data_IF_407687854926
#
_entry.id   IF_407687854926
#
_cell.length_a   1.000
_cell.length_b   1.000
_cell.length_c   1.000
_cell.angle_alpha   90.00
_cell.angle_beta   90.00
_cell.angle_gamma   90.00
#
_symmetry.space_group_name_H-M   'P 1'
#
loop_
_entity.id
_entity.type
_entity.pdbx_description
1 polymer ?
#
# COMPACT_ATOMS: atom_id res chain seq x y z
N UNK A 1 -2.73 -4.88 -38.27
CA UNK A 1 -3.49 -4.22 -36.99
C UNK A 1 -4.27 -4.93 -36.04
N UNK A 2 -3.30 -5.15 -34.91
CA UNK A 2 -3.50 -6.37 -34.22
C UNK A 2 -5.00 -6.50 -33.46
N UNK A 3 -5.61 -6.97 -33.59
CA UNK A 3 -6.72 -7.25 -33.02
C UNK A 3 -6.36 -8.06 -31.50
N UNK A 4 -5.35 -6.93 -30.89
CA UNK A 4 -5.30 -8.40 -28.93
C UNK A 4 -6.59 -8.96 -28.63
N UNK A 5 -6.58 -10.28 -28.86
CA UNK A 5 -7.34 -10.79 -27.37
C UNK A 5 -7.26 -10.02 -26.01
N UNK A 6 -8.42 -10.15 -25.50
CA UNK A 6 -8.89 -9.38 -24.50
C UNK A 6 -7.92 -9.91 -23.21
N UNK A 7 -7.50 -11.58 -23.18
CA UNK A 7 -6.80 -12.38 -22.44
C UNK A 7 -5.00 -11.79 -22.16
N UNK A 8 -4.25 -11.01 -23.66
CA UNK A 8 -3.13 -10.91 -23.48
C UNK A 8 -3.07 -9.59 -22.17
N UNK A 9 -3.50 -8.43 -22.96
CA UNK A 9 -3.70 -7.77 -21.88
C UNK A 9 -3.79 -7.86 -20.49
N UNK A 10 -4.84 -8.79 -19.85
CA UNK A 10 -5.39 -9.22 -18.57
C UNK A 10 -3.93 -10.22 -17.98
N UNK A 11 -3.41 -10.64 -18.71
CA UNK A 11 -2.41 -11.43 -18.46
C UNK A 11 -0.95 -10.53 -17.79
N UNK A 12 -0.93 -9.48 -19.02
CA UNK A 12 0.32 -8.27 -18.63
C UNK A 12 -0.33 -7.72 -17.18
N UNK A 13 -1.78 -7.12 -16.93
CA UNK A 13 -1.88 -6.81 -15.88
C UNK A 13 -1.94 -7.41 -14.47
N UNK A 14 -2.07 -9.09 -14.42
CA UNK A 14 -1.87 -9.86 -13.06
C UNK A 14 -0.45 -9.77 -13.64
N UNK A 15 0.45 -9.60 -14.41
CA UNK A 15 2.11 -9.78 -14.44
C UNK A 15 2.66 -8.25 -13.59
N UNK A 16 1.76 -7.56 -14.27
CA UNK A 16 2.37 -5.99 -13.52
C UNK A 16 1.43 -5.92 -11.85
N UNK A 17 0.75 -6.01 -11.75
CA UNK A 17 -0.10 -6.44 -10.46
C UNK A 17 1.17 -7.58 -9.39
N UNK A 18 1.13 -8.40 -9.74
CA UNK A 18 2.08 -9.21 -8.87
C UNK A 18 3.50 -8.77 -8.39
N UNK A 19 4.41 -8.11 -9.99
CA UNK A 19 5.67 -7.72 -9.14
C UNK A 19 5.63 -6.67 -8.24
N UNK A 20 4.55 -5.59 -8.47
CA UNK A 20 4.11 -4.93 -7.49
C UNK A 20 3.78 -5.05 -6.49
N UNK A 21 3.12 -6.48 -5.99
CA UNK A 21 3.01 -6.80 -4.85
C UNK A 21 4.66 -7.32 -4.14
N UNK A 22 5.43 -8.12 -5.02
CA UNK A 22 6.66 -8.24 -4.93
C UNK A 22 7.93 -6.94 -4.49
N UNK A 23 7.57 -6.30 -5.06
CA UNK A 23 8.36 -4.73 -4.95
C UNK A 23 7.90 -3.96 -3.33
N UNK A 24 6.51 -4.37 -2.91
CA UNK A 24 6.14 -3.74 -1.52
C UNK A 24 7.09 -4.76 -0.46
N UNK A 25 8.33 -4.87 -0.45
CA UNK A 25 8.60 -5.34 1.14
C UNK A 25 8.30 -6.52 0.90
N UNK A 26 8.50 -7.65 0.33
CA UNK A 26 8.46 -9.10 0.21
C UNK A 26 9.91 -9.58 0.47
N UNK A 27 9.72 -10.61 1.36
CA UNK A 27 11.19 -11.15 1.41
C UNK A 27 11.94 -11.30 0.33
N UNK A 28 11.34 -11.43 -0.81
CA UNK A 28 12.29 -11.50 -2.21
C UNK A 28 12.89 -10.29 -3.00
N UNK A 29 12.30 -9.16 -2.33
CA UNK A 29 13.01 -7.81 -2.41
C UNK A 29 13.65 -7.47 -1.53
N UNK A 30 13.52 -8.09 -0.29
CA UNK A 30 14.47 -7.68 0.83
C UNK A 30 15.90 -8.98 1.01
N UNK A 31 15.57 -9.96 0.00
CA UNK A 31 16.93 -10.77 0.36
C UNK A 31 17.94 -10.60 -0.57
N UNK A 32 19.04 -10.93 0.25
CA UNK A 32 20.63 -10.68 -0.06
C UNK A 32 20.64 -10.93 -1.91
N UNK A 33 21.24 -10.50 -2.59
CA UNK A 33 21.50 -10.78 -3.51
C UNK A 33 20.82 -9.58 -4.77
N UNK A 34 20.92 -10.35 -5.96
CA UNK A 34 20.22 -9.61 -6.91
C UNK A 34 19.10 -9.74 -7.47
N UNK A 35 17.77 -10.26 -6.41
CA UNK A 35 16.67 -10.82 -6.05
C UNK A 35 16.03 -9.16 -6.43
N UNK A 36 16.40 -8.03 -6.03
CA UNK A 36 15.69 -6.79 -5.70
C UNK A 36 15.66 -6.02 -7.12
N UNK A 37 16.78 -6.20 -7.71
CA UNK A 37 17.26 -5.73 -9.34
C UNK A 37 16.40 -6.71 -10.38
N UNK A 38 15.99 -7.87 -10.14
CA UNK A 38 15.36 -9.00 -11.01
C UNK A 38 13.97 -8.03 -10.94
N UNK A 39 13.12 -8.28 -9.68
CA UNK A 39 11.69 -7.79 -9.33
C UNK A 39 11.73 -6.23 -9.97
N UNK A 40 12.60 -5.24 -9.80
CA UNK A 40 12.33 -3.84 -10.30
C UNK A 40 12.71 -4.07 -11.99
N UNK A 41 13.47 -4.60 -12.34
CA UNK A 41 13.60 -4.89 -14.10
C UNK A 41 12.42 -6.19 -14.62
N UNK A 42 11.96 -6.51 -14.05
CA UNK A 42 11.04 -7.77 -14.50
C UNK A 42 9.36 -6.66 -14.21
N UNK A 43 9.08 -5.64 -13.27
CA UNK A 43 8.01 -4.88 -12.98
C UNK A 43 8.39 -3.70 -14.36
N UNK A 44 9.25 -3.11 -14.51
CA UNK A 44 9.56 -2.21 -16.03
C UNK A 44 9.55 -2.86 -16.83
N UNK A 45 9.90 -4.02 -17.14
CA UNK A 45 9.57 -4.75 -18.61
C UNK A 45 8.07 -4.56 -18.65
N UNK A 46 7.48 -5.47 -17.75
CA UNK A 46 5.83 -5.65 -18.10
C UNK A 46 5.27 -4.91 -17.89
N UNK A 47 5.31 -3.42 -17.40
CA UNK A 47 4.93 -2.12 -17.72
C UNK A 47 4.70 -1.27 -19.04
N UNK A 48 6.08 -1.48 -19.21
CA UNK A 48 6.64 -1.17 -20.77
C UNK A 48 5.70 -1.81 -21.77
N UNK A 49 5.57 -2.90 -21.86
CA UNK A 49 5.00 -3.96 -23.03
C UNK A 49 3.54 -3.46 -22.69
N UNK A 50 3.01 -3.39 -21.29
CA UNK A 50 1.91 -3.08 -21.27
C UNK A 50 1.64 -1.86 -22.24
N UNK A 51 2.06 -0.62 -21.83
CA UNK A 51 2.20 0.61 -22.55
C UNK A 51 2.00 0.72 -23.70
N UNK A 52 3.01 -0.58 -24.29
CA UNK A 52 3.44 -0.45 -25.56
C UNK A 52 2.42 -1.45 -26.44
N UNK A 53 1.60 -1.71 -25.88
CA UNK A 53 -0.12 -2.65 -26.53
C UNK A 53 -0.68 -1.49 -26.26
N UNK A 54 -0.98 -0.66 -25.43
CA UNK A 54 -1.59 0.51 -25.24
C UNK A 54 -1.55 1.51 -26.13
N UNK A 55 -0.63 2.26 -26.19
CA UNK A 55 -0.36 2.54 -27.75
C UNK A 55 -0.45 2.19 -28.94
N UNK A 56 0.02 0.68 -28.91
CA UNK A 56 -0.57 0.14 -30.63
C UNK A 56 -1.83 0.09 -31.01
N UNK A 57 -2.99 0.58 -30.13
CA UNK A 57 -4.66 0.49 -30.36
C UNK A 57 -5.03 1.68 -31.70
N UNK A 58 -5.67 1.37 -32.07
CA UNK A 58 -6.18 1.82 -32.85
C UNK A 58 -6.82 3.35 -32.85
N UNK A 59 -7.32 3.55 -31.53
CA UNK A 59 -8.32 4.68 -31.10
C UNK A 59 -7.01 5.11 -29.96
N UNK A 60 -5.60 5.06 -30.04
CA UNK A 60 -4.71 5.81 -29.48
C UNK A 60 -4.18 6.79 -30.13
N UNK A 61 -4.46 7.94 -29.68
CA UNK A 61 -4.04 9.31 -30.04
C UNK A 61 -3.43 10.50 -29.10
N UNK A 62 -2.48 10.99 -29.53
CA UNK A 62 -1.28 11.65 -28.56
C UNK A 62 -2.38 13.00 -28.13
N UNK A 63 -2.60 12.89 -26.84
CA UNK A 63 -3.37 14.15 -26.24
C UNK A 63 -2.24 15.39 -25.79
N UNK A 64 -2.28 16.77 -26.41
CA UNK A 64 -1.64 17.71 -26.03
C UNK A 64 -1.56 18.01 -24.59
N UNK A 65 -2.37 18.04 -23.91
CA UNK A 65 -2.25 18.35 -22.79
C UNK A 65 -1.72 17.36 -21.77
N UNK A 66 -1.60 15.66 -22.41
CA UNK A 66 -1.55 15.11 -21.30
C UNK A 66 0.31 14.64 -22.16
N UNK A 67 0.98 15.22 -22.82
CA UNK A 67 1.89 15.75 -23.10
C UNK A 67 2.67 16.89 -22.58
N UNK A 68 2.53 17.72 -22.46
CA UNK A 68 2.44 18.84 -21.53
C UNK A 68 2.63 18.72 -20.23
N UNK A 69 1.70 17.61 -19.47
CA UNK A 69 1.52 17.04 -17.82
C UNK A 69 2.71 16.37 -17.89
N UNK A 70 3.17 15.68 -18.87
CA UNK A 70 4.24 14.26 -18.39
C UNK A 70 5.47 15.39 -18.41
N UNK A 71 5.24 16.25 -19.73
CA UNK A 71 6.88 17.42 -19.65
C UNK A 71 6.94 18.21 -18.54
N UNK A 72 6.09 18.47 -17.75
CA UNK A 72 6.35 19.46 -16.91
C UNK A 72 6.15 18.11 -15.36
N UNK A 73 5.92 17.33 -15.20
CA UNK A 73 6.41 16.25 -14.32
C UNK A 73 7.60 15.60 -14.39
N UNK A 74 8.47 15.58 -15.81
CA UNK A 74 9.42 14.95 -15.33
C UNK A 74 10.70 16.36 -15.15
N UNK A 75 10.13 17.58 -15.68
CA UNK A 75 10.93 19.19 -15.21
C UNK A 75 10.83 18.84 -13.76
N UNK A 76 9.63 18.91 -12.76
CA UNK A 76 9.40 19.02 -11.97
C UNK A 76 10.38 17.90 -10.98
N UNK A 77 10.16 16.78 -11.35
CA UNK A 77 10.94 16.06 -11.14
C UNK A 77 12.63 15.99 -11.28
N UNK A 78 12.83 16.58 -12.20
CA UNK A 78 14.09 16.78 -12.35
C UNK A 78 15.20 18.11 -11.62
N UNK A 79 14.05 19.14 -11.49
CA UNK A 79 14.40 20.12 -10.03
C UNK A 79 14.63 19.75 -9.01
N UNK A 80 13.94 18.36 -8.33
CA UNK A 80 14.47 17.87 -7.10
C UNK A 80 15.74 17.17 -7.34
N UNK A 81 15.83 16.31 -8.77
CA UNK A 81 16.95 15.61 -8.69
C UNK A 81 18.23 16.91 -8.58
N UNK A 82 17.84 17.97 -8.89
CA UNK A 82 19.38 18.55 -9.31
C UNK A 82 19.65 19.37 -7.46
N UNK A 83 18.38 19.31 -6.72
CA UNK A 83 18.48 20.10 -5.46
C UNK A 83 18.76 19.24 -4.14
N UNK A 84 18.46 17.96 -4.21
CA UNK A 84 17.89 17.11 -3.27
C UNK A 84 19.30 16.19 -3.09
N UNK A 85 19.75 16.24 -3.83
CA UNK A 85 21.06 15.36 -3.51
C UNK A 85 21.35 13.63 -2.91
N UNK A 86 19.55 13.54 -3.01
CA UNK A 86 19.49 12.07 -2.67
C UNK A 86 19.66 11.15 -3.71
N UNK A 87 19.36 9.42 -3.73
CA UNK A 87 19.59 8.71 -4.48
C UNK A 87 19.19 8.98 -6.15
N UNK A 88 19.26 9.71 -6.60
CA UNK A 88 19.29 9.98 -8.07
C UNK A 88 18.40 9.04 -9.01
N UNK A 89 18.95 7.85 -9.12
CA UNK A 89 18.93 6.83 -9.51
C UNK A 89 17.43 6.08 -9.31
N UNK A 90 17.36 6.06 -8.18
CA UNK A 90 15.94 5.83 -7.70
C UNK A 90 14.91 6.61 -7.81
N UNK A 91 14.73 8.06 -7.86
CA UNK A 91 14.17 9.09 -7.79
C UNK A 91 13.86 8.82 -9.55
N UNK A 92 14.51 9.04 -10.50
CA UNK A 92 14.44 8.82 -12.01
C UNK A 92 13.89 7.45 -12.21
N UNK A 93 14.04 6.17 -11.42
CA UNK A 93 13.49 4.77 -11.93
C UNK A 93 12.30 5.35 -11.39
N UNK A 94 11.53 5.57 -10.33
CA UNK A 94 10.15 5.39 -9.80
C UNK A 94 9.18 6.73 -10.19
N UNK A 95 10.23 8.56 -9.76
CA UNK A 95 9.03 8.82 -10.33
C UNK A 95 9.07 9.23 -12.32
N UNK A 96 10.47 9.41 -12.43
CA UNK A 96 9.98 9.62 -13.56
C UNK A 96 10.08 8.64 -14.79
N UNK A 97 10.16 7.33 -14.86
CA UNK A 97 10.21 5.94 -15.78
C UNK A 97 8.72 5.84 -15.55
N UNK A 98 8.76 5.18 -14.21
CA UNK A 98 7.73 4.37 -13.53
C UNK A 98 5.88 5.11 -14.02
N UNK A 99 6.14 6.20 -12.89
CA UNK A 99 5.09 6.98 -12.89
C UNK A 99 4.50 7.04 -13.92
N UNK A 100 5.21 7.37 -14.76
CA UNK A 100 4.99 8.18 -16.25
C UNK A 100 4.54 7.26 -16.87
N UNK A 101 5.08 5.66 -17.18
CA UNK A 101 4.50 4.79 -17.94
C UNK A 101 3.05 4.25 -17.41
N UNK A 102 2.94 4.20 -15.89
CA UNK A 102 1.28 3.90 -15.52
C UNK A 102 0.50 5.24 -15.23
N UNK A 103 0.76 6.43 -15.12
CA UNK A 103 0.39 7.28 -16.05
C UNK A 103 -0.32 7.27 -17.38
N UNK A 104 0.18 6.73 -18.40
CA UNK A 104 0.27 6.57 -19.89
C UNK A 104 -0.67 5.29 -19.71
N UNK A 105 -0.91 4.33 -18.95
CA UNK A 105 -1.64 3.37 -18.84
C UNK A 105 -3.17 3.25 -18.26
N UNK A 106 -2.97 4.47 -17.19
CA UNK A 106 -4.21 5.19 -16.84
C UNK A 106 -5.27 5.91 -17.44
N UNK A 107 -4.00 6.64 -18.39
CA UNK A 107 -5.04 7.40 -18.87
C UNK A 107 -5.70 7.01 -20.04
N UNK A 108 -4.83 6.29 -20.57
CA UNK A 108 -5.28 6.12 -22.27
C UNK A 108 -5.98 4.39 -22.08
N UNK A 109 -5.76 3.75 -20.72
CA UNK A 109 -6.88 2.58 -20.92
C UNK A 109 -8.28 2.97 -19.91
N UNK A 110 -8.72 4.44 -19.66
CA UNK A 110 -9.67 4.83 -18.84
C UNK A 110 -9.81 3.90 -17.94
N UNK A 111 -10.41 5.30 -16.80
CA UNK A 111 -10.50 4.76 -15.33
C UNK A 111 -11.51 3.48 -15.33
N UNK A 112 -12.47 3.70 -15.74
CA UNK A 112 -13.88 2.67 -15.71
C UNK A 112 -12.34 1.15 -15.96
N UNK A 113 -11.56 1.04 -16.31
CA UNK A 113 -11.05 -0.32 -16.03
C UNK A 113 -9.07 -0.20 -15.21
N UNK A 114 -9.35 0.61 -14.48
CA UNK A 114 -8.82 0.79 -13.30
C UNK A 114 -9.53 -0.07 -12.17
N UNK A 115 -10.43 -0.07 -11.82
CA UNK A 115 -11.21 -1.50 -11.17
C UNK A 115 -11.21 -3.17 -11.40
N UNK A 116 -10.73 -3.04 -13.12
CA UNK A 116 -10.45 -4.16 -12.91
C UNK A 116 -8.74 -4.80 -12.69
N UNK A 117 -7.78 -3.38 -12.92
CA UNK A 117 -6.55 -3.36 -11.88
C UNK A 117 -6.37 -3.83 -10.81
N UNK A 118 -7.39 -3.28 -9.61
CA UNK A 118 -7.59 -3.46 -8.77
C UNK A 118 -8.24 -4.91 -7.99
N UNK A 119 -9.20 -5.56 -9.24
CA UNK A 119 -9.95 -6.58 -9.27
C UNK A 119 -8.33 -7.85 -9.41
N UNK A 120 -7.74 -7.61 -10.32
CA UNK A 120 -6.76 -8.53 -10.67
C UNK A 120 -5.51 -8.52 -9.71
N UNK A 121 -5.54 -7.41 -9.02
CA UNK A 121 -4.47 -7.02 -7.79
C UNK A 121 -4.53 -7.82 -6.49
N UNK A 122 -5.90 -7.76 -6.20
CA UNK A 122 -6.90 -8.21 -5.44
C UNK A 122 -7.18 -9.93 -5.32
N UNK A 123 -6.99 -10.80 -6.42
CA UNK A 123 -7.10 -11.45 -6.78
C UNK A 123 -5.96 -12.47 -6.33
N UNK A 124 -4.62 -11.70 -6.86
CA UNK A 124 -3.18 -12.42 -6.71
C UNK A 124 -3.09 -12.53 -4.86
N UNK A 125 -3.24 -11.22 -3.86
CA UNK A 125 -3.46 -11.03 -2.81
C UNK A 125 -4.35 -12.14 -1.97
N UNK A 126 -5.11 -12.77 -3.18
CA UNK A 126 -6.59 -13.92 -1.79
C UNK A 126 -5.76 -15.16 -2.36
N UNK A 127 -5.06 -15.28 -4.14
CA UNK A 127 -4.32 -16.88 -3.64
C UNK A 127 -2.93 -16.48 -2.45
N UNK A 128 -2.30 -15.50 -2.32
CA UNK A 128 -1.35 -15.14 -1.52
C UNK A 128 -1.65 -16.25 -0.21
N UNK A 129 -3.45 -15.23 0.41
CA UNK A 129 -3.75 -15.09 1.64
C UNK A 129 -4.36 -16.75 1.89
N UNK A 130 -4.92 -17.09 0.80
CA UNK A 130 -5.18 -19.02 0.90
C UNK A 130 -3.70 -19.31 1.19
N UNK A 131 -3.02 -19.43 0.34
CA UNK A 131 -1.65 -20.38 0.71
C UNK A 131 -0.78 -20.08 2.14
N UNK A 132 -0.77 -18.52 2.32
CA UNK A 132 -0.01 -18.17 3.70
C UNK A 132 -1.22 -19.02 4.75
N UNK A 133 -2.84 -18.80 4.55
CA UNK A 133 -3.19 -19.56 6.07
C UNK A 133 -3.11 -21.05 6.26
N UNK A 134 -2.70 -21.95 5.04
CA UNK A 134 -2.52 -23.01 5.28
C UNK A 134 -1.19 -23.16 5.78
N UNK A 135 0.25 -22.77 5.28
CA UNK A 135 0.90 -22.90 6.05
C UNK A 135 1.54 -22.22 7.70
N UNK A 136 0.62 -20.83 7.45
CA UNK A 136 0.50 -20.58 9.11
C UNK A 136 -0.53 -21.17 9.94
N UNK A 137 -1.28 -21.98 9.99
CA UNK A 137 -1.75 -23.06 10.53
C UNK A 137 -1.26 -24.44 10.70
N UNK A 138 -0.45 -24.85 9.31
CA UNK A 138 -0.04 -26.21 9.59
C UNK A 138 1.04 -26.10 10.31
N UNK A 139 1.82 -25.03 9.65
CA UNK A 139 3.51 -24.80 9.84
C UNK A 139 4.06 -24.31 11.45
N UNK A 140 3.45 -22.58 11.02
CA UNK A 140 3.72 -22.18 12.45
C UNK A 140 2.77 -21.84 13.97
N UNK A 141 1.72 -22.41 13.27
CA UNK A 141 0.75 -22.94 14.79
C UNK A 141 0.69 -23.94 14.96
N UNK A 142 0.60 -25.51 14.49
CA UNK A 142 0.59 -26.77 14.51
C UNK A 142 1.96 -27.12 14.60
N UNK A 143 2.71 -26.56 13.93
CA UNK A 143 3.94 -26.96 14.25
C UNK A 143 4.20 -28.28 13.35
N UNK A 144 2.78 -29.17 12.98
CA UNK A 144 2.59 -30.35 11.38
C UNK A 144 3.71 -29.98 10.64
N UNK A 145 3.56 -28.90 9.71
CA UNK A 145 4.91 -29.26 8.77
C UNK A 145 6.41 -28.24 8.99
N UNK A 146 7.46 -28.57 9.03
CA UNK A 146 8.82 -28.31 9.15
C UNK A 146 9.16 -27.21 7.70
N UNK A 147 9.66 -26.28 8.53
CA UNK A 147 10.44 -25.05 7.43
C UNK A 147 11.10 -26.10 6.26
N UNK A 148 11.15 -25.98 4.74
CA UNK A 148 12.07 -26.29 3.97
C UNK A 148 13.10 -25.53 3.66
N UNK A 149 13.81 -25.00 4.40
CA UNK A 149 14.42 -23.99 4.48
C UNK A 149 14.97 -22.48 5.08
N UNK A 150 15.90 -21.85 4.95
CA UNK A 150 15.93 -20.68 5.51
C UNK A 150 16.85 -19.48 4.79
N UNK A 151 16.23 -18.26 4.61
CA UNK A 151 16.91 -17.16 3.68
C UNK A 151 16.80 -16.06 4.60
N UNK A 152 18.29 -15.48 3.76
CA UNK A 152 18.66 -14.14 4.25
C UNK A 152 18.08 -12.81 3.65
N UNK A 153 17.66 -11.92 4.58
CA UNK A 153 16.85 -10.66 4.44
C UNK A 153 17.64 -9.68 5.36
N UNK A 154 17.67 -8.54 4.85
CA UNK A 154 18.22 -6.93 4.99
C UNK A 154 16.97 -6.45 5.42
N UNK A 155 16.38 -6.48 6.46
CA UNK A 155 15.28 -5.73 7.37
C UNK A 155 15.32 -4.42 8.67
N UNK A 156 16.36 -3.78 8.10
CA UNK A 156 16.83 -3.01 9.62
C UNK A 156 18.40 -3.46 9.83
N UNK A 157 18.32 -4.48 9.90
CA UNK A 157 19.11 -5.60 10.28
C UNK A 157 19.43 -7.08 9.04
N UNK A 158 20.58 -7.39 9.30
CA UNK A 158 20.40 -8.95 8.94
C UNK A 158 19.38 -9.67 9.90
N UNK A 159 18.68 -10.35 8.91
CA UNK A 159 17.67 -11.52 9.61
C UNK A 159 17.32 -13.02 8.77
N UNK A 160 17.59 -13.76 9.30
CA UNK A 160 17.41 -15.34 8.95
C UNK A 160 16.22 -15.62 9.19
N UNK A 161 15.36 -15.91 7.99
CA UNK A 161 13.82 -15.89 7.86
C UNK A 161 13.59 -17.82 6.87
N UNK A 162 12.78 -18.50 8.08
CA UNK A 162 12.50 -19.70 7.58
C UNK A 162 11.19 -19.48 6.76
N UNK A 163 11.38 -20.56 5.58
CA UNK A 163 10.42 -20.74 4.54
C UNK A 163 10.08 -21.81 4.03
N UNK A 164 8.83 -21.73 3.99
CA UNK A 164 7.68 -23.22 3.34
C UNK A 164 8.09 -23.05 1.79
N UNK A 165 8.56 -23.99 0.95
CA UNK A 165 8.83 -24.05 -0.33
C UNK A 165 9.02 -22.32 -1.03
N UNK A 166 9.76 -21.74 -0.39
CA UNK A 166 9.41 -19.83 -1.05
C UNK A 166 7.82 -19.45 -1.25
N UNK A 167 6.70 -19.86 -0.87
CA UNK A 167 5.33 -19.43 -0.60
C UNK A 167 4.79 -18.93 0.50
N UNK A 168 5.64 -19.18 1.83
CA UNK A 168 5.27 -18.88 3.04
C UNK A 168 6.61 -18.93 3.72
N UNK A 169 6.61 -17.32 4.84
CA UNK A 169 7.67 -17.08 5.62
C UNK A 169 7.32 -16.90 6.97
N UNK A 170 8.17 -17.30 7.98
CA UNK A 170 8.01 -16.96 9.53
C UNK A 170 9.39 -16.51 10.18
N UNK A 171 9.53 -15.85 10.76
CA UNK A 171 10.73 -15.09 11.49
C UNK A 171 10.29 -14.25 12.80
N UNK A 172 8.62 -13.95 12.44
CA UNK A 172 8.30 -13.05 13.53
C UNK A 172 7.52 -13.65 14.37
N UNK A 173 7.83 -13.40 15.90
CA UNK A 173 6.95 -14.39 16.82
C UNK A 173 7.39 -13.59 18.36
N UNK A 174 6.09 -12.99 17.94
CA UNK A 174 6.25 -11.37 18.88
C UNK A 174 4.02 -11.43 19.25
N UNK A 175 3.52 -12.29 18.46
CA UNK A 175 2.25 -11.96 19.14
C UNK A 175 1.55 -12.68 20.66
N UNK A 176 0.85 -11.74 21.21
CA UNK A 176 0.49 -12.40 22.64
C UNK A 176 -0.25 -13.08 22.66
N UNK A 177 -0.65 -14.38 22.86
CA UNK A 177 -2.48 -14.67 23.48
C UNK A 177 -1.65 -15.36 24.27
N UNK A 178 -3.11 -15.09 25.79
CA UNK A 178 -3.16 -16.15 26.70
C UNK A 178 -2.01 -16.12 27.29
N UNK A 179 -1.12 -15.49 27.16
CA UNK A 179 0.24 -15.17 27.68
C UNK A 179 1.34 -16.33 26.84
N UNK A 180 1.41 -16.68 25.80
CA UNK A 180 2.04 -17.35 25.13
C UNK A 180 2.01 -16.34 23.88
N UNK A 181 3.48 -16.68 23.37
CA UNK A 181 4.03 -15.70 21.92
C UNK A 181 3.63 -16.97 20.65
N UNK A 182 3.00 -16.03 19.62
CA UNK A 182 2.96 -16.83 18.68
C UNK A 182 3.77 -16.21 17.33
N UNK A 183 4.20 -16.94 16.00
CA UNK A 183 4.42 -16.41 15.30
C UNK A 183 3.03 -15.74 14.44
N UNK A 184 3.63 -14.63 14.03
CA UNK A 184 2.41 -13.71 12.75
C UNK A 184 2.53 -14.17 11.79
N UNK A 185 0.85 -14.28 10.75
CA UNK A 185 0.54 -14.34 9.70
C UNK A 185 1.49 -13.24 8.59
N UNK A 186 2.86 -13.74 8.53
CA UNK A 186 3.40 -12.50 7.60
C UNK A 186 3.49 -12.58 6.08
N UNK A 187 2.62 -13.96 5.59
CA UNK A 187 2.48 -14.07 4.13
C UNK A 187 4.17 -14.29 3.66
N UNK A 188 3.96 -13.49 2.46
CA UNK A 188 5.38 -13.83 1.55
C UNK A 188 5.97 -12.26 1.92
N UNK A 189 5.84 -11.36 3.22
CA UNK A 189 6.04 -10.18 3.47
C UNK A 189 7.04 -10.26 4.60
N UNK A 190 7.90 -9.33 4.52
CA UNK A 190 8.57 -8.73 5.90
C UNK A 190 8.52 -8.76 7.07
N UNK A 191 7.22 -8.52 7.32
CA UNK A 191 6.58 -8.24 8.75
C UNK A 191 4.92 -8.12 8.73
N UNK A 192 4.26 -8.42 9.52
CA UNK A 192 2.72 -8.37 9.75
C UNK A 192 2.26 -6.77 9.19
N UNK A 193 2.43 -5.75 9.42
CA UNK A 193 2.33 -4.56 8.86
C UNK A 193 2.56 -4.39 7.46
N UNK A 194 3.72 -5.07 6.62
CA UNK A 194 3.60 -5.10 5.12
C UNK A 194 2.56 -5.91 4.77
N UNK A 195 2.43 -6.94 4.91
CA UNK A 195 1.28 -7.62 4.73
C UNK A 195 -0.04 -6.99 4.75
N UNK A 196 -0.12 -6.32 6.04
CA UNK A 196 -1.46 -5.82 6.16
C UNK A 196 -1.92 -4.62 5.03
N UNK A 197 -1.13 -3.60 4.66
CA UNK A 197 -0.77 -3.29 3.34
C UNK A 197 -1.98 -3.80 2.42
N UNK A 198 -1.28 -5.14 1.79
CA UNK A 198 -2.10 -5.59 0.38
C UNK A 198 -3.33 -6.50 0.97
N UNK A 199 -3.45 -6.61 2.09
CA UNK A 199 -4.37 -7.25 2.74
C UNK A 199 -5.37 -6.57 2.52
N UNK A 200 -5.59 -5.15 2.99
CA UNK A 200 -6.46 -3.69 3.23
C UNK A 200 -6.72 -3.77 1.64
N UNK A 201 -5.85 -3.41 0.99
CA UNK A 201 -6.17 -2.77 -0.35
C UNK A 201 -7.08 -4.09 -1.06
N UNK A 202 -6.87 -5.56 -1.03
CA UNK A 202 -7.26 -6.28 -1.64
C UNK A 202 -9.27 -5.85 -1.03
N UNK A 203 -8.97 -6.36 0.33
CA UNK A 203 -10.53 -6.29 1.19
C UNK A 203 -11.19 -5.21 0.62
N UNK A 204 -10.69 -4.04 0.98
CA UNK A 204 -11.73 -2.77 0.58
C UNK A 204 -12.18 -3.08 -1.12
N UNK A 205 -11.14 -3.08 -2.10
CA UNK A 205 -11.98 -3.33 -3.28
C UNK A 205 -12.60 -4.81 -3.74
N UNK A 206 -12.26 -5.75 -2.97
CA UNK A 206 -13.55 -6.83 -2.76
C UNK A 206 -14.77 -6.47 -2.03
N UNK A 207 -14.57 -5.71 -1.28
CA UNK A 207 -15.47 -5.27 -0.21
C UNK A 207 -16.60 -4.18 -0.94
N UNK A 208 -16.15 -3.47 -1.38
CA UNK A 208 -17.02 -2.46 -2.59
C UNK A 208 -17.08 -2.55 -3.80
N UNK A 209 -17.01 -3.91 -4.20
CA UNK A 209 -17.14 -4.43 -5.85
C UNK A 209 -18.30 -5.06 -5.84
N UNK A 210 -19.07 -4.10 -6.62
CA UNK A 210 -20.31 -4.80 -7.33
C UNK A 210 -20.47 -6.46 -7.19
N UNK A 211 -19.47 -6.90 -7.86
CA UNK A 211 -19.65 -8.25 -8.08
C UNK A 211 -18.53 -9.22 -6.78
N UNK A 212 -19.15 -8.94 -5.72
CA UNK A 212 -19.21 -9.28 -4.39
C UNK A 212 -18.81 -10.58 -4.53
N UNK A 213 -17.49 -11.20 -4.06
CA UNK A 213 -17.40 -12.45 -3.77
C UNK A 213 -17.09 -12.95 -2.28
N UNK A 214 -17.82 -13.53 -1.84
CA UNK A 214 -18.02 -13.88 -0.10
C UNK A 214 -17.03 -14.67 0.63
N UNK A 215 -16.54 -16.04 -0.41
CA UNK A 215 -15.26 -16.96 -0.01
C UNK A 215 -13.81 -16.20 0.13
N UNK A 216 -13.71 -14.74 -1.25
CA UNK A 216 -12.81 -13.79 -1.29
C UNK A 216 -12.37 -13.14 -0.18
N UNK A 217 -13.68 -12.39 0.14
CA UNK A 217 -13.74 -11.95 1.67
C UNK A 217 -13.71 -12.26 2.72
N UNK A 218 -13.90 -13.38 3.26
CA UNK A 218 -13.71 -14.38 4.57
C UNK A 218 -12.36 -14.38 4.47
N UNK A 219 -11.86 -15.58 3.31
CA UNK A 219 -10.43 -15.19 3.22
C UNK A 219 -9.69 -14.09 3.80
N UNK A 220 -9.42 -12.89 3.13
CA UNK A 220 -8.98 -11.84 3.16
C UNK A 220 -9.05 -11.59 4.72
N UNK A 221 -10.80 -11.35 5.48
CA UNK A 221 -10.55 -11.22 6.99
C UNK A 221 -10.28 -12.15 7.40
N UNK A 222 -9.95 -13.11 7.43
CA UNK A 222 -9.74 -14.37 8.26
C UNK A 222 -8.04 -14.19 8.22
N UNK A 223 -7.02 -13.97 7.32
CA UNK A 223 -5.74 -13.28 7.00
C UNK A 223 -5.42 -12.35 7.68
N UNK A 224 -5.99 -11.36 7.84
CA UNK A 224 -5.89 -10.05 8.67
C UNK A 224 -5.98 -10.39 9.81
N UNK A 225 -6.88 -11.21 10.49
CA UNK A 225 -6.51 -11.59 11.84
C UNK A 225 -5.50 -12.16 12.26
N UNK A 226 -5.03 -13.09 11.22
CA UNK A 226 -4.18 -13.78 11.94
C UNK A 226 -2.85 -13.13 11.52
N UNK A 227 -2.86 -12.19 11.08
CA UNK A 227 -1.63 -10.90 10.97
C UNK A 227 -1.37 -10.68 12.64
N UNK A 228 -2.53 -10.48 13.45
CA UNK A 228 -2.15 -10.08 14.87
C UNK A 228 -1.68 -8.78 14.50
N UNK A 229 -1.81 -7.77 13.65
CA UNK A 229 -1.40 -6.36 13.47
C UNK A 229 -2.94 -5.46 13.56
N UNK A 230 -2.61 -4.44 14.81
CA UNK A 230 -3.63 -3.34 15.48
C UNK A 230 -3.72 -2.27 13.81
N UNK A 231 -3.01 -2.75 12.95
CA UNK A 231 -3.37 -1.29 11.55
C UNK A 231 -4.39 -2.32 11.00
N UNK A 232 -4.21 -3.91 11.09
CA UNK A 232 -5.00 -4.50 10.38
C UNK A 232 -6.46 -4.58 10.93
N UNK A 233 -6.60 -4.72 12.15
CA UNK A 233 -7.91 -4.74 13.05
C UNK A 233 -8.69 -3.48 12.60
N UNK A 234 -7.69 -2.13 12.92
CA UNK A 234 -8.61 -1.06 12.56
C UNK A 234 -9.25 -0.96 11.22
N UNK A 235 -9.03 -1.19 10.60
CA UNK A 235 -9.19 -1.14 8.93
C UNK A 235 -9.89 -2.25 8.65
N UNK A 236 -10.56 -3.48 9.19
CA UNK A 236 -11.92 -4.33 9.57
C UNK A 236 -12.67 -3.34 9.82
N UNK A 237 -12.55 -3.05 11.35
CA UNK A 237 -13.97 -2.54 11.54
C UNK A 237 -14.36 -0.97 11.39
N UNK A 238 -13.68 0.10 11.10
CA UNK A 238 -13.21 0.63 10.01
C UNK A 238 -14.07 0.97 8.77
N UNK A 239 -13.66 0.10 7.68
CA UNK A 239 -14.28 -0.70 6.96
C UNK A 239 -15.55 -1.59 7.32
N UNK A 240 -16.17 -2.00 8.22
CA UNK A 240 -17.55 -2.48 8.35
C UNK A 240 -17.97 -1.30 8.48
N UNK A 241 -18.24 -0.39 9.46
CA UNK A 241 -18.46 0.64 10.05
C UNK A 241 -19.22 1.49 8.84
N UNK A 242 -17.96 1.97 7.52
CA UNK A 242 -18.37 2.67 6.45
C UNK A 242 -19.11 2.30 5.83
N UNK A 243 -18.51 0.83 5.40
CA UNK A 243 -20.20 0.13 4.74
C UNK A 243 -21.56 0.27 5.32
N UNK A 244 -21.64 -0.01 6.46
CA UNK A 244 -22.55 -0.11 7.18
C UNK A 244 -23.49 1.28 6.81
N UNK A 245 -22.71 2.73 7.22
CA UNK A 245 -22.97 3.90 6.89
C UNK A 245 -23.40 4.49 5.64
N UNK A 246 -22.77 3.68 4.71
CA UNK A 246 -23.41 3.55 3.17
C UNK A 246 -25.06 2.81 2.79
N UNK A 247 -24.77 1.72 3.50
CA UNK A 247 -26.20 0.96 3.65
C UNK A 247 -27.20 2.09 4.46
N UNK A 248 -27.10 2.68 5.56
CA UNK A 248 -28.19 3.29 6.60
C UNK A 248 -28.48 4.60 5.51
N UNK A 249 -27.49 5.11 4.66
CA UNK A 249 -28.08 6.84 4.36
C UNK A 249 -29.02 6.12 2.91
N UNK A 250 -28.76 5.03 2.35
CA UNK A 250 -29.34 4.79 1.06
C UNK A 250 -31.10 4.46 2.15
N UNK A 251 -31.11 3.43 2.72
CA UNK A 251 -32.08 2.96 3.71
C UNK A 251 -33.18 3.90 4.22
N UNK A 252 -32.40 4.78 4.63
CA UNK A 252 -32.93 5.87 5.72
C UNK A 252 -34.40 6.68 5.55
N UNK A 253 -34.65 6.50 3.97
CA UNK A 253 -35.73 7.16 3.21
C UNK A 253 -36.92 6.35 3.34
N UNK A 254 -36.53 5.01 3.34
CA UNK A 254 -36.95 3.79 2.57
C UNK A 254 -37.71 2.80 3.88
N UNK A 255 -36.47 2.49 4.66
CA UNK A 255 -37.36 1.13 5.91
C UNK A 255 -37.45 1.91 7.31
N UNK A 256 -37.73 1.58 8.51
CA UNK A 256 -37.41 1.57 9.75
C UNK A 256 -36.42 1.02 10.47
N UNK A 257 -35.88 -0.26 9.34
CA UNK A 257 -34.33 -0.73 9.78
C UNK A 257 -33.30 0.53 9.28
N UNK A 258 -33.46 0.69 8.22
CA UNK A 258 -32.58 1.96 7.49
C UNK A 258 -32.37 2.88 9.04
N UNK A 259 -33.55 3.50 10.26
CA UNK A 259 -33.26 4.77 11.15
C UNK A 259 -32.81 4.11 12.42
N UNK A 260 -33.55 2.77 12.23
CA UNK A 260 -32.74 1.74 13.24
C UNK A 260 -31.19 1.69 12.93
N UNK A 261 -30.56 1.33 12.08
CA UNK A 261 -29.24 1.32 11.42
C UNK A 261 -28.23 2.56 12.09
N UNK A 262 -29.23 3.67 11.34
CA UNK A 262 -28.57 5.11 11.80
C UNK A 262 -28.29 5.69 13.36
N UNK A 263 -29.30 4.99 14.10
CA UNK A 263 -29.17 5.10 15.52
C UNK A 263 -28.77 4.49 16.34
N UNK A 264 -27.88 3.07 15.53
CA UNK A 264 -27.04 2.72 15.78
C UNK A 264 -25.44 2.77 15.58
N UNK A 265 -25.28 3.85 15.04
CA UNK A 265 -24.08 4.32 14.52
C UNK A 265 -23.45 5.12 15.39
N UNK A 266 -23.56 6.05 16.45
CA UNK A 266 -22.92 6.71 17.38
C UNK A 266 -22.14 5.62 18.70
N UNK A 267 -23.26 4.41 18.67
CA UNK A 267 -22.90 3.71 19.35
C UNK A 267 -21.64 2.68 19.04
N UNK A 268 -22.05 2.03 17.54
CA UNK A 268 -20.77 1.33 16.86
C UNK A 268 -19.34 2.00 17.08
N UNK A 269 -19.75 3.17 16.79
CA UNK A 269 -18.60 4.41 16.72
C UNK A 269 -17.86 4.44 17.88
N UNK A 270 -18.75 4.50 19.12
CA UNK A 270 -18.47 4.83 20.24
C UNK A 270 -18.06 3.25 20.67
N UNK A 271 -17.89 2.31 20.37
CA UNK A 271 -17.40 0.95 20.70
C UNK A 271 -15.97 0.69 19.86
N UNK A 272 -15.82 1.70 18.36
CA UNK A 272 -14.72 1.26 17.59
C UNK A 272 -13.89 1.94 18.88
N UNK A 273 -14.48 3.83 18.83
CA UNK A 273 -13.23 4.41 19.12
C UNK A 273 -12.61 3.72 20.97
N UNK A 274 -13.40 3.25 21.56
CA UNK A 274 -13.05 1.97 22.72
C UNK A 274 -12.02 0.93 22.20
N UNK A 275 -11.96 0.53 21.79
CA UNK A 275 -11.38 -0.91 20.93
C UNK A 275 -9.79 -0.29 20.61
N UNK A 276 -9.39 0.91 19.75
CA UNK A 276 -8.93 1.82 19.08
C UNK A 276 -8.33 2.34 20.15
N UNK A 277 -9.10 3.21 20.99
CA UNK A 277 -8.03 3.35 22.31
C UNK A 277 -7.34 2.35 23.27
N UNK A 278 -7.94 1.20 23.43
CA UNK A 278 -7.17 0.21 23.99
C UNK A 278 -6.07 -0.53 23.67
N UNK A 279 -6.24 -0.76 21.96
CA UNK A 279 -5.10 -1.35 21.09
C UNK A 279 -3.88 -0.55 20.80
N UNK A 280 -4.45 1.14 20.95
CA UNK A 280 -3.48 1.84 20.68
C UNK A 280 -2.92 1.71 21.92
N UNK A 281 -3.45 2.46 22.97
CA UNK A 281 -2.84 2.49 24.52
C UNK A 281 -1.41 1.23 24.75
N UNK A 282 -2.36 -0.25 24.42
CA UNK A 282 -1.22 -1.04 24.62
C UNK A 282 -0.23 -1.15 23.87
N UNK A 283 -0.46 -0.68 22.50
CA UNK A 283 0.59 -0.83 21.41
C UNK A 283 2.38 0.26 21.80
N UNK A 284 1.04 1.55 22.42
CA UNK A 284 2.20 1.92 22.53
C UNK A 284 3.24 1.87 23.86
N UNK A 285 2.32 1.22 24.68
CA UNK A 285 3.12 0.62 26.06
C UNK A 285 4.31 -0.31 26.16
N UNK A 286 4.16 -0.54 24.19
CA UNK A 286 5.32 -1.59 23.61
C UNK A 286 6.54 -0.90 22.97
N UNK A 287 7.67 -2.14 22.88
CA UNK A 287 8.78 -1.15 22.23
C UNK A 287 8.38 -0.65 20.66
N UNK A 288 7.65 -1.73 20.06
CA UNK A 288 7.05 -1.33 18.61
C UNK A 288 6.13 0.23 19.08
N UNK A 289 5.46 0.51 19.97
CA UNK A 289 4.87 1.94 19.82
C UNK A 289 5.50 2.95 20.58
N UNK A 290 6.74 2.68 21.71
CA UNK A 290 8.12 3.95 21.20
C UNK A 290 8.43 4.15 19.96
N UNK A 291 8.52 3.69 19.35
CA UNK A 291 9.67 3.09 18.30
C UNK A 291 9.00 4.45 16.97
N UNK A 292 7.59 3.80 16.97
CA UNK A 292 6.48 4.96 16.03
C UNK A 292 6.37 6.24 16.45
N UNK A 293 6.24 6.47 18.08
CA UNK A 293 6.37 7.97 18.55
C UNK A 293 7.77 8.62 18.17
N UNK A 294 8.60 7.93 18.50
CA UNK A 294 10.16 8.91 18.11
C UNK A 294 10.26 8.69 16.43
N UNK A 295 9.24 8.31 15.55
CA UNK A 295 9.16 8.65 14.40
C UNK A 295 8.93 9.80 13.65
N UNK A 296 7.53 9.81 14.84
CA UNK A 296 7.25 11.37 14.54
C UNK A 296 7.66 12.20 14.75
N UNK A 297 8.47 12.08 15.79
CA UNK A 297 9.26 13.34 16.59
C UNK A 297 10.04 13.37 15.26
N UNK A 298 11.13 12.58 15.29
CA UNK A 298 12.24 12.52 14.57
C UNK A 298 12.48 12.94 12.78
N UNK A 299 10.98 12.34 12.30
CA UNK A 299 10.69 12.70 11.19
C UNK A 299 10.43 14.17 10.72
N UNK A 300 9.66 14.64 11.60
CA UNK A 300 9.15 16.40 11.96
C UNK A 300 10.18 17.06 11.99
N UNK A 301 11.29 16.85 13.47
CA UNK A 301 12.53 17.97 13.41
C UNK A 301 13.02 18.07 11.68
N UNK A 302 13.76 16.31 11.39
CA UNK A 302 14.31 16.32 10.51
C UNK A 302 13.80 16.97 9.09
N UNK A 303 12.68 17.29 8.95
CA UNK A 303 12.00 17.66 8.02
C UNK A 303 12.33 19.14 8.41
N UNK A 304 12.23 19.71 9.22
CA UNK A 304 12.30 20.99 9.84
C UNK A 304 13.41 21.95 9.57
N UNK A 305 14.69 20.97 9.38
CA UNK A 305 16.25 21.34 8.95
C UNK A 305 15.76 21.62 7.79
N UNK A 306 14.92 20.95 6.74
CA UNK A 306 15.00 21.08 5.24
C UNK A 306 13.57 21.31 4.45
N UNK A 307 12.61 22.21 4.88
CA UNK A 307 11.26 22.08 4.68
C UNK A 307 11.03 22.02 3.38
N UNK A 308 11.91 22.58 2.04
CA UNK A 308 11.17 22.70 0.83
C UNK A 308 11.58 21.30 0.12
N UNK A 309 12.80 21.05 0.04
CA UNK A 309 13.51 20.07 -0.57
C UNK A 309 14.01 18.52 0.11
N UNK A 310 13.44 18.65 1.17
CA UNK A 310 13.87 17.58 2.20
C UNK A 310 15.50 17.22 2.20
N UNK A 311 15.96 16.30 3.06
CA UNK A 311 17.35 16.02 2.89
C UNK A 311 18.00 15.01 1.77
N UNK A 312 16.85 14.47 1.20
CA UNK A 312 17.42 14.17 -0.26
C UNK A 312 16.57 12.69 -0.08
N UNK A 313 16.31 12.03 -1.53
CA UNK A 313 15.58 10.55 -1.46
C UNK A 313 16.61 9.50 -0.80
N UNK A 314 16.28 8.87 0.22
CA UNK A 314 17.25 7.63 0.63
C UNK A 314 17.69 8.45 1.71
N UNK A 315 18.17 9.49 1.95
CA UNK A 315 19.04 9.81 2.61
C UNK A 315 18.37 9.62 4.48
N UNK A 316 18.95 9.26 5.33
CA UNK A 316 18.91 8.88 6.97
C UNK A 316 19.20 9.76 7.82
N UNK A 317 20.70 10.51 6.74
CA UNK A 317 21.19 11.25 7.85
C UNK A 317 20.63 12.20 8.75
N UNK A 318 19.92 13.12 8.10
CA UNK A 318 19.34 14.38 8.76
C UNK A 318 18.54 13.85 10.23
N UNK A 319 17.47 12.91 9.79
CA UNK A 319 16.62 11.74 10.55
C UNK A 319 17.36 11.27 11.89
N UNK A 320 18.72 11.12 11.58
CA UNK A 320 19.93 10.31 12.57
C UNK A 320 20.23 10.89 13.99
N UNK A 321 20.22 12.29 13.27
CA UNK A 321 20.17 13.63 14.37
C UNK A 321 19.34 13.52 15.87
N UNK A 322 17.79 12.96 15.36
CA UNK A 322 16.50 13.01 16.48
C UNK A 322 16.35 11.53 16.46
N UNK A 323 16.76 10.91 16.41
CA UNK A 323 16.36 9.63 17.03
C UNK A 323 17.05 8.83 18.26
N UNK A 324 16.00 8.42 18.97
CA UNK A 324 16.72 7.99 20.57
C UNK A 324 18.18 6.91 20.51
N UNK A 325 19.13 7.39 21.42
CA UNK A 325 20.04 6.48 21.27
C UNK A 325 19.50 4.96 21.86
N UNK A 326 18.05 4.53 22.32
CA UNK A 326 17.56 3.49 22.42
C UNK A 326 17.42 2.76 20.90
N UNK A 327 16.27 3.29 20.31
CA UNK A 327 16.81 3.29 18.58
C UNK A 327 17.91 2.88 18.28
N UNK A 328 18.93 3.52 17.74
CA UNK A 328 20.07 3.75 17.56
C UNK A 328 21.00 2.58 17.84
N UNK A 329 20.80 2.08 19.19
CA UNK A 329 21.12 0.58 20.01
C UNK A 329 20.62 -0.24 19.51
N UNK A 330 19.17 -0.38 18.42
CA UNK A 330 18.92 -1.30 18.35
C UNK A 330 19.03 -1.59 16.45
N UNK A 331 19.90 -0.84 16.17
CA UNK A 331 19.78 -0.50 15.09
C UNK A 331 18.75 -0.33 13.80
N UNK A 332 17.47 0.26 14.79
CA UNK A 332 16.34 0.51 14.03
C UNK A 332 16.65 2.20 13.38
N UNK A 333 16.67 2.15 12.54
CA UNK A 333 16.93 3.17 11.59
C UNK A 333 15.81 4.06 10.55
N UNK A 334 14.82 2.82 10.07
CA UNK A 334 13.90 3.03 9.13
C UNK A 334 12.65 3.95 9.98
N UNK A 335 11.89 4.35 8.88
CA UNK A 335 10.68 4.89 9.30
C UNK A 335 9.66 4.29 9.59
N UNK A 336 8.42 4.09 10.31
CA UNK A 336 7.15 3.17 10.21
C UNK A 336 6.20 4.02 9.67
N UNK A 337 6.25 4.89 9.21
CA UNK A 337 4.83 5.67 8.38
C UNK A 337 5.35 6.33 7.09
N UNK A 338 4.70 6.75 6.26
CA UNK A 338 4.94 7.05 5.04
C UNK A 338 4.92 8.70 4.68
N UNK A 339 4.13 9.52 5.60
CA UNK A 339 3.76 11.08 5.33
C UNK A 339 5.41 11.59 5.59
N UNK A 340 5.76 11.35 6.80
CA UNK A 340 7.09 11.92 7.35
C UNK A 340 8.40 11.41 6.26
N UNK A 341 8.23 10.09 6.16
CA UNK A 341 9.25 9.45 5.59
C UNK A 341 9.33 10.96 3.93
N UNK A 342 8.22 11.20 3.35
CA UNK A 342 7.95 11.46 2.27
C UNK A 342 8.37 13.26 2.73
N UNK A 343 8.48 13.77 3.31
CA UNK A 343 8.39 15.40 3.82
C UNK A 343 9.96 14.79 3.96
N UNK A 344 10.48 14.42 5.21
CA UNK A 344 12.23 14.17 5.47
C UNK A 344 12.65 14.62 3.95
N UNK A 345 12.32 13.14 3.21
CA UNK A 345 13.68 12.95 2.10
C UNK A 345 13.29 13.85 0.53
N UNK A 346 12.16 14.52 0.70
CA UNK A 346 11.58 15.56 -0.81
C UNK A 346 11.18 17.13 -0.02
N UNK A 347 10.81 17.28 1.16
CA UNK A 347 10.46 18.16 1.96
C UNK A 347 8.20 18.03 1.17
N UNK A 348 8.14 19.46 1.19
CA UNK A 348 6.41 19.82 0.71
C UNK A 348 7.26 19.77 -0.85
N UNK A 349 7.79 19.94 -1.44
CA UNK A 349 8.11 19.54 -3.15
C UNK A 349 7.78 18.13 -2.81
N UNK A 350 8.27 16.92 -2.81
CA UNK A 350 7.78 15.64 -3.28
C UNK A 350 6.47 15.01 -2.57
N UNK A 351 6.62 15.90 -1.34
CA UNK A 351 4.85 15.66 -0.87
C UNK A 351 3.66 16.11 -1.28
N UNK A 352 4.00 16.88 -1.86
CA UNK A 352 2.64 17.97 -2.83
C UNK A 352 2.14 16.46 -3.94
N UNK A 353 3.14 16.21 -4.83
CA UNK A 353 1.88 15.28 -5.96
C UNK A 353 1.62 14.05 -4.97
N UNK A 354 1.35 13.27 -4.02
CA UNK A 354 1.15 12.27 -2.81
C UNK A 354 -0.43 13.36 -2.84
N UNK A 355 -0.50 14.43 -1.84
CA UNK A 355 -1.21 15.02 -1.38
C UNK A 355 -2.29 15.35 -2.28
N UNK A 356 -2.04 16.01 -3.70
CA UNK A 356 -3.23 16.35 -4.23
C UNK A 356 -3.37 15.23 -5.00
N UNK A 357 -2.67 13.77 -5.30
CA UNK A 357 -3.84 12.70 -5.82
C UNK A 357 -4.76 12.31 -4.61
N UNK A 358 -4.45 12.56 -3.37
CA UNK A 358 -5.52 11.80 -2.24
C UNK A 358 -6.41 13.51 -2.77
N UNK A 359 -6.46 14.48 -2.73
CA UNK A 359 -7.32 15.45 -2.84
C UNK A 359 -8.42 15.33 -4.21
N UNK A 360 -7.64 14.85 -5.26
CA UNK A 360 -8.38 14.77 -6.49
C UNK A 360 -9.20 13.55 -6.36
N UNK A 361 -8.26 12.56 -6.05
CA UNK A 361 -9.47 11.32 -5.32
C UNK A 361 -10.99 11.59 -4.87
N UNK A 362 -10.58 12.15 -3.42
CA UNK A 362 -11.68 12.77 -3.16
C UNK A 362 -13.00 13.63 -3.24
N UNK A 363 -12.11 14.28 -4.45
CA UNK A 363 -13.01 15.55 -4.89
C UNK A 363 -13.86 14.69 -6.23
N UNK A 364 -13.03 13.76 -6.70
CA UNK A 364 -13.89 12.65 -7.48
C UNK A 364 -14.78 12.02 -7.11
N UNK A 365 -14.72 11.31 -6.09
CA UNK A 365 -15.87 10.50 -5.33
C UNK A 365 -16.80 11.21 -4.73
N UNK A 366 -16.86 12.54 -3.97
CA UNK A 366 -17.70 13.34 -3.88
C UNK A 366 -18.59 14.19 -5.20
N UNK A 367 -17.74 14.29 -6.18
CA UNK A 367 -18.36 14.70 -7.56
C UNK A 367 -19.01 13.98 -7.82
N UNK A 368 -18.90 12.91 -8.05
CA UNK A 368 -19.56 11.42 -8.78
C UNK A 368 -20.56 10.72 -7.62
N UNK A 369 -20.99 11.04 -6.58
CA UNK A 369 -21.27 10.48 -5.36
C UNK A 369 -20.84 9.10 -5.55
N UNK A 370 -19.81 9.05 -5.20
CA UNK A 370 -19.21 7.68 -5.73
C UNK A 370 -18.39 7.28 -3.99
N UNK A 371 -19.17 6.49 -3.21
CA UNK A 371 -18.84 6.34 -1.66
C UNK A 371 -18.10 4.95 -2.01
N UNK A 372 -18.16 4.14 -2.82
CA UNK A 372 -16.95 3.45 -2.88
C UNK A 372 -15.10 3.67 -2.95
N UNK A 373 -15.34 4.55 -3.99
CA UNK A 373 -13.66 5.34 -3.84
C UNK A 373 -13.74 6.43 -2.57
N UNK A 374 -14.64 7.08 -1.54
CA UNK A 374 -14.86 7.81 -1.02
C UNK A 374 -14.31 6.52 0.09
N UNK A 375 -14.76 5.66 0.44
CA UNK A 375 -14.12 4.69 1.52
C UNK A 375 -12.84 3.81 1.24
N UNK A 376 -12.57 3.75 0.45
CA UNK A 376 -11.12 3.42 -0.55
C UNK A 376 -10.19 4.63 -0.21
N UNK A 377 -10.92 5.48 -0.37
CA UNK A 377 -9.18 6.42 0.07
C UNK A 377 -9.44 6.84 1.67
N UNK A 378 -10.56 6.90 2.20
CA UNK A 378 -10.08 6.82 3.64
C UNK A 378 -9.30 5.73 4.35
N UNK A 379 -9.47 4.48 4.13
CA UNK A 379 -8.64 3.46 4.34
C UNK A 379 -7.03 3.71 3.96
N UNK A 380 -6.88 3.77 2.28
CA UNK A 380 -5.95 4.25 2.29
C UNK A 380 -4.87 4.97 2.77
N UNK A 381 -5.59 6.27 2.97
CA UNK A 381 -5.04 7.08 3.99
C UNK A 381 -4.64 6.90 5.20
N UNK A 382 -5.68 6.20 5.41
CA UNK A 382 -5.23 5.50 7.19
C UNK A 382 -3.51 4.51 7.10
N UNK A 383 -3.85 3.70 5.48
CA UNK A 383 -2.83 2.82 6.05
C UNK A 383 -1.40 3.76 5.81
N UNK A 384 -1.10 4.92 4.79
CA UNK A 384 -0.55 5.59 4.29
C UNK A 384 -0.34 6.38 5.84
N UNK A 385 -0.55 6.79 6.50
CA UNK A 385 -0.43 7.68 7.73
C UNK A 385 0.18 6.62 8.93
N UNK A 386 -0.09 5.34 8.84
CA UNK A 386 0.43 4.32 9.65
C UNK A 386 1.21 3.48 9.73
N UNK A 387 1.64 2.86 8.25
CA UNK A 387 2.72 2.05 7.77
C UNK A 387 3.50 3.17 6.73
N UNK A 388 4.79 2.35 6.40
CA UNK A 388 5.72 2.81 5.48
C UNK A 388 5.66 2.17 4.41
N UNK A 389 4.94 2.26 3.28
CA UNK A 389 5.38 2.24 1.54
C UNK A 389 5.68 3.27 0.66
N UNK A 390 6.00 4.38 1.38
CA UNK A 390 5.77 6.03 0.72
C UNK A 390 6.96 5.62 -0.79
N UNK A 391 8.09 4.78 -0.36
CA UNK A 391 9.31 4.35 -1.65
C UNK A 391 8.34 3.63 -2.81
N UNK A 392 7.23 2.79 -2.28
CA UNK A 392 6.81 1.41 -3.37
C UNK A 392 6.35 1.61 -4.28
N UNK A 393 6.32 1.15 -5.77
CA UNK A 393 5.64 1.31 -7.03
C UNK A 393 4.04 0.86 -6.64
N UNK A 394 3.55 0.57 -5.45
CA UNK A 394 2.57 0.52 -4.99
C UNK A 394 1.48 1.78 -5.24
N UNK A 395 1.89 2.74 -3.79
CA UNK A 395 1.68 4.02 -3.74
C UNK A 395 2.12 4.53 -5.32
N UNK A 396 2.86 4.48 -6.00
CA UNK A 396 3.03 5.29 -7.15
C UNK A 396 2.17 5.02 -8.11
N UNK A 397 1.64 3.48 -8.42
CA UNK A 397 0.52 3.18 -8.71
C UNK A 397 -0.36 4.11 -8.66
N UNK A 398 -1.07 4.25 -7.29
CA UNK A 398 -2.45 5.10 -6.98
C UNK A 398 -2.08 6.43 -7.37
N UNK A 399 -1.37 6.98 -7.61
CA UNK A 399 -0.35 8.30 -7.47
C UNK A 399 -0.41 8.78 -9.30
N UNK A 400 -0.24 7.44 -10.08
CA UNK A 400 -0.50 7.53 -11.21
C UNK A 400 -2.02 7.65 -11.76
N UNK A 401 -2.66 6.55 -11.25
CA UNK A 401 -4.05 6.70 -11.44
C UNK A 401 -5.09 7.62 -10.63
N UNK A 402 -4.70 8.56 -9.84
CA UNK A 402 -5.04 9.39 -9.65
C UNK A 402 -5.07 10.81 -10.58
N UNK A 403 -4.00 11.05 -10.71
CA UNK A 403 -3.81 12.14 -11.55
C UNK A 403 -4.09 12.10 -12.69
N UNK A 404 -4.03 10.96 -13.50
CA UNK A 404 -4.81 10.28 -14.87
C UNK A 404 -6.28 10.32 -14.73
N UNK A 405 -6.82 10.50 -13.16
CA UNK A 405 -7.78 10.95 -13.01
C UNK A 405 -8.31 12.46 -12.89
N UNK A 406 -7.47 13.32 -13.01
CA UNK A 406 -7.71 14.65 -13.58
C UNK A 406 -8.02 15.11 -14.54
N UNK A 407 -6.90 14.25 -15.81
CA UNK A 407 -7.04 14.45 -17.11
C UNK A 407 -8.36 13.98 -17.72
N UNK A 408 -8.94 13.50 -17.16
CA UNK A 408 -10.44 12.75 -17.98
C UNK A 408 -10.88 13.47 -18.01
N UNK A 409 -11.25 14.40 -19.25
CA UNK A 409 -12.27 15.46 -19.75
C UNK A 409 -13.85 15.40 -18.55
N UNK A 410 -14.05 16.21 -18.00
CA UNK A 410 -15.72 15.95 -17.21
C UNK A 410 -16.59 15.91 -18.40
N UNK A 411 -17.01 15.15 -18.92
CA UNK A 411 -18.69 15.06 -19.87
C UNK A 411 -19.26 15.04 -18.30
#
# INVERSE_FOLDING_TARGET
MVKLKLNLFSTLEYLVSFFIILECRSVYYLSIGNSKKIIIVMLLVSVSILCFFTVLRPDFHVDLKETIFLSFWNLYMFVYIVVSGGEIKQVILRYCLFFSLMYVYFYYWKIEHSKDFLKRYSNIVTIIAIISLVFWFFGSLLNYLEPSGIVNIYWGKDIVVSNYHYVYFQWQNDAVLFGKTFYRNIGIFSEAPMYVIHLSIAFMSSLFSKERNTFKLCVLFITMITTFSTAGIIIILLMIILKRAKKSIKNFFVDKKGKILIFSMPLMLAILIFIVKELVSNKLATNSGFSRLNDFYSGFMAWKDHPIFGAGYGDITSRLKYVSSFRLARAETGFTNSPFEVLDEGGIYLFLPFFMSFVFCLRYGLKKHNYEVICFLVGLTFIFVVCIFSRTFLILTFLAASHALFGIKKD
#
